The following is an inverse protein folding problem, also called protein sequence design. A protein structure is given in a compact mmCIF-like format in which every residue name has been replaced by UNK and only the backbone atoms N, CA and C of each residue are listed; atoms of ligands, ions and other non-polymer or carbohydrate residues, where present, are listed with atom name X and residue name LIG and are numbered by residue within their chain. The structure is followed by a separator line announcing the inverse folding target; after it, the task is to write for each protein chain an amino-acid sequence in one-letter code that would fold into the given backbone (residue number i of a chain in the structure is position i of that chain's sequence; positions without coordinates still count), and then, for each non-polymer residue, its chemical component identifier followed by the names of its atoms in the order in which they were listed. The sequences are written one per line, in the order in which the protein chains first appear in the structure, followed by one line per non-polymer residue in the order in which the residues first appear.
data_IF_484495296177
#
_entry.id   IF_484495296177
#
_cell.length_a   1.000
_cell.length_b   1.000
_cell.length_c   1.000
_cell.angle_alpha   90.00
_cell.angle_beta   90.00
_cell.angle_gamma   90.00
#
_symmetry.space_group_name_H-M   'P 1'
#
loop_
_entity.id
_entity.type
_entity.pdbx_description
1 polymer ?
#
# COMPACT_ATOMS: atom_id res chain seq x y z
N UNK A 1 2.84 -26.54 -10.13
CA UNK A 1 2.53 -24.93 -11.06
C UNK A 1 2.50 -24.66 -9.55
N UNK A 2 3.04 -23.44 -8.90
CA UNK A 2 2.24 -22.64 -7.81
C UNK A 2 2.29 -21.61 -8.17
N UNK A 3 0.40 -21.54 -8.18
CA UNK A 3 -0.49 -20.06 -8.40
C UNK A 3 -0.03 -19.02 -7.41
N UNK A 4 1.08 -18.40 -7.39
CA UNK A 4 1.06 -16.97 -6.50
C UNK A 4 -0.25 -16.53 -6.08
N UNK A 5 -0.66 -16.34 -5.32
CA UNK A 5 -1.87 -15.63 -4.79
C UNK A 5 -1.47 -14.07 -4.89
N UNK A 6 -1.59 -13.60 -6.11
CA UNK A 6 -1.68 -12.06 -6.14
C UNK A 6 -2.68 -11.46 -4.93
N UNK A 7 -2.31 -10.99 -3.94
CA UNK A 7 -3.40 -10.51 -3.06
C UNK A 7 -4.21 -9.29 -4.28
N UNK A 8 -5.46 -9.33 -3.87
CA UNK A 8 -5.78 -7.96 -4.83
C UNK A 8 -5.57 -7.21 -4.28
N UNK A 9 -5.90 -5.79 -5.04
CA UNK A 9 -5.60 -4.59 -4.55
C UNK A 9 -7.06 -4.08 -3.42
N UNK A 10 -7.79 -4.25 -3.30
CA UNK A 10 -8.64 -4.36 -1.77
C UNK A 10 -8.34 -4.87 -0.82
N UNK A 11 -7.77 -6.02 -1.32
CA UNK A 11 -7.29 -6.78 0.70
C UNK A 11 -5.73 -5.96 0.97
N UNK A 12 -4.97 -5.31 -0.52
CA UNK A 12 -4.24 -4.92 0.18
C UNK A 12 -4.06 -3.43 1.27
N UNK A 13 -5.08 -3.00 0.30
CA UNK A 13 -5.44 -1.08 0.70
C UNK A 13 -5.89 -1.67 2.20
N UNK A 14 -6.69 -2.75 2.63
CA UNK A 14 -7.29 -3.15 3.88
C UNK A 14 -6.37 -3.51 4.88
N UNK A 15 -5.20 -4.35 4.21
CA UNK A 15 -3.88 -4.60 5.12
C UNK A 15 -3.45 -3.16 5.68
N UNK A 16 -3.19 -2.56 4.74
CA UNK A 16 -2.51 -1.08 4.86
C UNK A 16 -3.21 -0.53 5.90
N UNK A 17 -4.25 0.05 5.59
CA UNK A 17 -4.96 0.48 6.83
C UNK A 17 -5.08 -0.03 7.75
N UNK A 18 -5.28 -1.19 8.34
CA UNK A 18 -5.04 -1.85 9.26
C UNK A 18 -3.29 -1.75 10.09
N UNK A 19 -2.70 -2.23 9.12
CA UNK A 19 -1.00 -1.96 9.87
C UNK A 19 -1.01 -0.39 10.32
N UNK A 20 -1.60 0.65 10.01
CA UNK A 20 -1.36 1.63 10.08
C UNK A 20 -1.87 2.12 11.22
N UNK A 21 -3.24 1.47 11.39
CA UNK A 21 -4.30 1.98 12.43
C UNK A 21 -3.78 0.98 14.11
N UNK A 22 -3.00 -0.12 13.94
CA UNK A 22 -2.39 -1.19 14.69
C UNK A 22 -1.25 -0.21 15.46
N UNK A 23 -0.18 0.04 14.51
CA UNK A 23 1.16 0.98 14.79
C UNK A 23 0.15 2.66 15.27
N UNK A 24 -0.41 3.32 15.18
CA UNK A 24 -0.54 4.48 15.67
C UNK A 24 -0.98 4.03 17.11
N UNK A 25 -1.90 3.12 17.33
CA UNK A 25 -2.47 2.69 18.67
C UNK A 25 -1.12 2.14 19.26
N UNK A 26 -0.36 1.14 18.82
CA UNK A 26 0.88 0.84 19.41
C UNK A 26 1.73 2.21 19.98
N UNK A 27 2.32 3.11 18.91
CA UNK A 27 2.37 4.19 19.32
C UNK A 27 2.26 5.25 20.22
N UNK A 28 1.01 4.90 20.85
CA UNK A 28 -0.07 5.57 21.64
C UNK A 28 0.18 4.75 22.91
N UNK A 29 0.63 3.59 22.77
CA UNK A 29 0.91 2.86 24.42
C UNK A 29 -0.90 2.44 24.31
N UNK A 30 -1.46 1.94 23.50
CA UNK A 30 -2.98 1.17 23.37
C UNK A 30 -3.29 -0.26 22.64
N UNK A 31 -3.81 -0.42 23.53
CA UNK A 31 -3.95 -2.24 22.29
C UNK A 31 -4.76 -2.00 21.21
N UNK A 32 -3.93 -2.47 20.44
CA UNK A 32 -4.69 -2.61 19.05
C UNK A 32 -5.28 -4.04 18.68
N UNK A 33 -5.86 -5.17 19.66
CA UNK A 33 -6.42 -5.63 19.15
C UNK A 33 -8.42 -5.56 18.99
N UNK A 34 -8.81 -6.92 18.43
CA UNK A 34 -10.60 -6.32 18.40
C UNK A 34 -11.46 -5.63 19.73
N UNK A 35 -10.78 -6.84 20.90
CA UNK A 35 -11.59 -6.84 21.86
C UNK A 35 -11.73 -5.19 22.73
N UNK A 36 -10.20 -4.74 22.67
CA UNK A 36 -9.93 -3.19 23.04
C UNK A 36 -10.30 -2.42 22.35
N UNK A 37 -10.31 -2.61 21.20
CA UNK A 37 -11.31 -1.80 20.00
C UNK A 37 -12.39 -1.09 20.18
N UNK A 38 -13.37 -2.52 20.06
CA UNK A 38 -14.46 -2.37 20.58
C UNK A 38 -15.07 -1.54 22.15
N UNK A 39 -14.15 -1.63 23.13
CA UNK A 39 -14.39 -1.01 24.32
C UNK A 39 -13.66 0.59 24.23
N UNK A 40 -13.32 0.64 23.63
CA UNK A 40 -12.28 1.73 23.31
C UNK A 40 -13.89 2.87 22.27
N UNK A 41 -14.34 2.34 21.50
CA UNK A 41 -15.73 2.66 21.18
C UNK A 41 -16.65 2.77 21.50
N UNK A 42 -17.17 1.46 22.55
CA UNK A 42 -18.31 1.44 23.55
C UNK A 42 -18.36 2.52 24.50
N UNK A 43 -16.96 2.46 25.40
CA UNK A 43 -16.69 3.52 26.54
C UNK A 43 -16.30 4.42 26.44
N UNK A 44 -16.01 4.87 24.97
CA UNK A 44 -15.20 6.11 24.39
C UNK A 44 -14.17 6.99 25.80
N UNK A 45 -13.57 5.89 26.83
CA UNK A 45 -13.03 5.80 27.57
C UNK A 45 -11.85 5.83 27.03
N UNK A 46 -10.65 6.97 26.84
CA UNK A 46 -9.54 7.17 26.75
C UNK A 46 -8.42 7.70 27.75
N UNK A 47 -7.59 6.47 27.94
CA UNK A 47 -6.85 6.94 28.86
C UNK A 47 -5.79 7.81 28.84
N UNK A 48 -5.64 8.97 29.85
CA UNK A 48 -4.55 10.15 29.99
C UNK A 48 -3.40 9.78 30.78
N UNK A 49 -3.10 8.56 31.29
CA UNK A 49 -2.06 8.47 31.27
C UNK A 49 -1.67 6.71 31.14
N UNK A 50 0.07 6.60 30.98
CA UNK A 50 0.23 5.51 30.72
C UNK A 50 0.33 4.30 31.71
N UNK A 51 0.64 3.44 31.50
CA UNK A 51 1.00 2.05 32.85
C UNK A 51 1.56 3.02 34.26
N UNK A 52 2.50 3.94 33.63
CA UNK A 52 3.53 4.52 34.31
C UNK A 52 3.13 5.72 35.02
N UNK A 53 2.07 6.45 34.90
CA UNK A 53 0.89 7.18 35.31
C UNK A 53 1.78 8.57 34.66
N UNK A 54 2.40 8.74 33.45
CA UNK A 54 2.50 9.44 32.26
C UNK A 54 1.28 10.27 32.12
N UNK A 55 1.43 11.44 31.75
CA UNK A 55 0.12 12.05 30.53
C UNK A 55 0.54 11.57 29.18
N UNK A 56 -0.33 11.16 28.60
CA UNK A 56 -0.23 10.58 27.21
C UNK A 56 -0.75 11.93 26.56
N UNK A 57 -0.09 12.51 25.50
CA UNK A 57 -0.04 13.61 24.78
C UNK A 57 -0.64 13.14 23.23
N UNK A 58 -2.33 12.81 23.55
CA UNK A 58 -2.59 12.41 21.65
C UNK A 58 -4.13 12.94 22.45
N UNK A 59 -4.91 13.52 20.70
CA UNK A 59 -6.62 13.77 21.06
C UNK A 59 -7.32 12.68 21.57
N UNK A 60 -8.15 12.77 22.03
CA UNK A 60 -9.60 11.65 22.14
C UNK A 60 -10.00 11.61 21.00
N UNK A 61 -10.21 12.51 19.83
CA UNK A 61 -10.71 12.40 18.48
C UNK A 61 -9.91 11.33 17.89
N UNK A 62 -8.37 11.73 18.10
CA UNK A 62 -7.48 10.71 16.92
C UNK A 62 -7.32 9.52 17.07
N UNK A 63 -7.53 9.15 18.40
CA UNK A 63 -7.47 7.46 19.29
C UNK A 63 -9.09 6.95 18.49
N UNK A 64 -10.11 7.71 18.78
CA UNK A 64 -11.36 7.36 18.37
C UNK A 64 -11.40 7.28 16.83
N UNK A 65 -11.19 7.64 16.00
CA UNK A 65 -10.79 7.85 14.70
C UNK A 65 -9.74 6.95 14.33
N UNK A 66 -8.92 6.50 15.02
CA UNK A 66 -7.70 5.19 14.31
C UNK A 66 -8.51 4.12 14.68
N UNK A 67 -9.17 3.63 16.25
CA UNK A 67 -10.43 2.56 16.46
C UNK A 67 -10.85 1.93 15.82
N UNK A 68 -12.09 3.77 15.12
CA UNK A 68 -13.04 3.29 14.50
C UNK A 68 -12.30 2.52 12.57
N UNK A 69 -11.36 3.10 12.37
CA UNK A 69 -10.47 2.78 11.35
C UNK A 69 -10.18 1.23 11.45
N UNK A 70 -9.36 1.04 11.98
CA UNK A 70 -9.28 -0.45 13.05
C UNK A 70 -10.33 -1.99 12.66
N UNK A 71 -11.33 -1.12 13.50
CA UNK A 71 -12.46 -2.07 13.59
C UNK A 71 -13.06 -2.13 12.11
N UNK A 72 -13.35 -1.03 11.40
CA UNK A 72 -13.99 -1.36 10.11
C UNK A 72 -13.29 -2.85 9.09
N UNK A 73 -11.93 -2.46 9.57
CA UNK A 73 -10.87 -3.41 8.61
C UNK A 73 -11.26 -4.85 9.38
N UNK A 74 -11.67 -4.54 10.14
CA UNK A 74 -12.62 -6.26 10.71
C UNK A 74 -13.92 -6.71 10.38
N UNK A 75 -14.81 -6.03 10.39
CA UNK A 75 -15.78 -6.02 9.48
C UNK A 75 -15.50 -6.28 8.28
N UNK A 76 -15.32 -5.80 7.81
CA UNK A 76 -15.11 -5.89 6.17
C UNK A 76 -14.05 -7.42 5.96
N UNK A 77 -13.34 -7.48 7.48
CA UNK A 77 -12.84 -8.72 6.56
C UNK A 77 -13.95 -10.04 7.09
N UNK A 78 -14.56 -9.93 8.56
CA UNK A 78 -15.93 -10.27 8.36
C UNK A 78 -16.83 -10.89 7.52
N UNK A 79 -17.76 -9.90 6.94
CA UNK A 79 -18.15 -9.82 5.93
C UNK A 79 -17.87 -10.54 4.64
N UNK A 80 -16.59 -10.14 3.92
CA UNK A 80 -15.95 -11.00 3.19
C UNK A 80 -15.56 -12.40 3.51
N UNK A 81 -15.82 -12.88 4.74
CA UNK A 81 -15.66 -14.41 4.99
C UNK A 81 -17.48 -15.02 4.73
N UNK A 82 -18.08 -14.12 5.35
CA UNK A 82 -19.53 -14.24 5.12
C UNK A 82 -20.39 -14.28 3.37
N UNK A 83 -19.18 -13.44 2.89
CA UNK A 83 -19.91 -13.77 1.30
C UNK A 83 -20.90 -13.10 0.96
N UNK A 84 -20.88 -12.03 1.93
CA UNK A 84 -21.93 -10.51 2.09
C UNK A 84 -21.09 -9.15 1.52
N UNK A 85 -20.93 -9.48 -0.07
CA UNK A 85 -20.64 -8.46 -0.80
C UNK A 85 -21.19 -7.13 -0.44
N UNK A 86 -22.67 -6.74 -0.13
CA UNK A 86 -22.97 -5.40 -0.18
C UNK A 86 -22.66 -5.23 1.23
N UNK A 87 -22.66 -5.54 2.45
CA UNK A 87 -21.83 -5.41 3.92
C UNK A 87 -20.29 -4.85 3.74
N UNK A 88 -19.64 -5.89 2.89
CA UNK A 88 -17.94 -5.68 2.86
C UNK A 88 -17.88 -4.27 1.97
N UNK A 89 -19.01 -4.09 0.89
CA UNK A 89 -19.08 -2.67 0.37
C UNK A 89 -19.06 -1.55 1.29
N UNK A 90 -20.41 -1.69 2.04
CA UNK A 90 -20.62 -0.69 3.04
C UNK A 90 -19.16 -0.41 4.23
N UNK A 91 -19.07 -1.32 4.73
CA UNK A 91 -18.10 -1.50 5.55
C UNK A 91 -16.18 -1.09 4.28
N UNK A 92 -16.14 -1.33 3.54
CA UNK A 92 -15.25 -0.11 2.54
C UNK A 92 -15.49 0.94 2.44
N UNK A 93 -16.30 1.74 2.22
CA UNK A 93 -16.43 2.83 2.19
C UNK A 93 -16.29 3.48 3.30
N UNK A 94 -16.70 2.80 4.51
CA UNK A 94 -16.79 3.98 5.56
C UNK A 94 -15.32 3.28 6.35
N UNK A 95 -14.51 2.51 5.58
CA UNK A 95 -12.97 2.60 5.55
C UNK A 95 -12.02 3.66 5.56
N UNK A 96 -12.44 3.80 3.67
CA UNK A 96 -11.67 4.83 3.25
C UNK A 96 -12.25 5.87 3.54
N UNK A 97 -13.72 6.60 3.87
CA UNK A 97 -13.82 7.86 5.04
C UNK A 97 -13.07 8.37 5.57
N UNK A 98 -13.03 7.35 6.83
CA UNK A 98 -11.97 7.16 7.98
C UNK A 98 -10.90 7.51 7.72
N UNK A 99 -10.03 6.41 6.77
CA UNK A 99 -8.84 6.69 5.68
C UNK A 99 -8.54 8.48 5.57
N UNK A 100 -9.40 8.59 4.51
CA UNK A 100 -9.08 10.27 4.38
C UNK A 100 -9.19 11.19 5.44
N UNK A 101 -10.58 11.10 6.62
CA UNK A 101 -10.70 12.35 7.60
C UNK A 101 -9.52 12.35 8.52
N UNK A 102 -9.28 11.08 9.19
CA UNK A 102 -7.61 10.60 9.74
C UNK A 102 -6.37 11.04 9.09
N UNK A 103 -6.38 11.28 7.48
CA UNK A 103 -5.44 11.54 7.56
C UNK A 103 -4.27 10.27 7.16
N UNK A 104 -4.76 9.42 6.70
CA UNK A 104 -4.42 8.13 6.68
C UNK A 104 -4.20 8.29 5.18
N UNK A 105 -3.95 9.32 4.36
CA UNK A 105 -3.77 9.27 3.02
C UNK A 105 -2.48 8.55 2.71
N UNK A 106 -1.72 8.23 3.68
CA UNK A 106 -0.20 7.99 3.18
C UNK A 106 -0.26 5.78 2.72
N UNK A 107 -1.36 5.85 3.59
CA UNK A 107 -1.90 4.27 3.16
C UNK A 107 -2.30 4.00 1.59
N UNK A 108 -2.82 4.65 1.54
CA UNK A 108 -3.55 5.16 0.16
C UNK A 108 -2.85 4.94 -1.27
N UNK A 109 -1.53 6.51 -0.85
CA UNK A 109 -0.97 6.90 -1.95
C UNK A 109 0.11 5.92 -1.99
N UNK A 110 0.80 5.44 -0.80
CA UNK A 110 1.73 4.32 -0.87
C UNK A 110 1.54 3.26 -1.61
N UNK A 111 0.25 2.54 -1.67
CA UNK A 111 0.02 1.54 -2.63
C UNK A 111 -0.28 1.83 -3.60
N UNK A 112 -0.82 3.08 -4.16
CA UNK A 112 -0.95 4.04 -5.45
C UNK A 112 0.31 4.25 -5.85
N UNK A 113 1.45 4.72 -5.61
CA UNK A 113 2.95 4.30 -5.79
C UNK A 113 3.64 3.09 -6.00
N UNK A 114 3.50 2.61 -5.05
CA UNK A 114 3.65 0.86 -5.29
C UNK A 114 3.18 0.17 -6.51
N UNK A 115 2.29 0.63 -6.40
CA UNK A 115 1.17 -0.24 -8.07
C UNK A 115 1.76 0.16 -9.25
N UNK A 116 1.88 1.79 -8.94
CA UNK A 116 2.12 3.05 -10.36
C UNK A 116 3.90 2.29 -10.74
N UNK A 117 4.67 1.84 -9.42
CA UNK A 117 6.33 1.46 -9.19
C UNK A 117 6.32 0.02 -9.74
N UNK A 118 5.51 -1.07 -9.11
CA UNK A 118 5.11 -1.91 -10.35
C UNK A 118 4.73 -2.35 -11.57
N UNK A 119 4.20 -1.28 -12.01
CA UNK A 119 3.59 -0.98 -13.39
C UNK A 119 4.88 -0.62 -13.73
N UNK A 120 5.89 -0.07 -13.90
CA UNK A 120 6.93 1.21 -14.26
C UNK A 120 7.55 0.43 -14.17
N UNK A 121 7.92 -0.86 -13.46
CA UNK A 121 8.80 -1.91 -13.34
C UNK A 121 8.83 -2.92 -13.88
N UNK A 122 7.69 -3.16 -14.33
CA UNK A 122 7.32 -4.25 -14.90
C UNK A 122 7.85 -3.80 -16.92
N UNK A 123 8.94 -3.49 -17.00
CA UNK A 123 9.61 -3.31 -18.27
C UNK A 123 8.85 -5.14 -18.91
N UNK A 124 8.09 -5.37 -20.20
CA UNK A 124 7.62 -6.57 -20.16
C UNK A 124 9.14 -7.25 -20.71
N UNK A 125 8.85 -8.53 -20.38
CA UNK A 125 10.58 -9.83 -20.82
C UNK A 125 10.60 -9.67 -22.46
N UNK A 126 9.23 -8.87 -22.58
CA UNK A 126 9.20 -8.84 -24.72
C UNK A 126 10.17 -7.80 -24.75
N UNK A 127 10.13 -6.60 -24.52
CA UNK A 127 10.66 -5.34 -24.58
C UNK A 127 11.83 -5.23 -24.36
N UNK A 128 12.64 -6.81 -23.31
CA UNK A 128 13.83 -6.64 -22.73
C UNK A 128 14.48 -7.56 -24.11
N UNK A 129 13.79 -8.34 -24.20
CA UNK A 129 14.39 -9.24 -25.42
C UNK A 129 14.49 -8.65 -26.75
N UNK A 130 13.23 -7.70 -26.99
CA UNK A 130 13.72 -6.97 -28.35
C UNK A 130 14.87 -5.74 -28.36
N UNK A 131 15.16 -4.86 -26.99
CA UNK A 131 15.75 -3.86 -26.78
C UNK A 131 17.47 -4.70 -26.83
N UNK A 132 17.58 -5.83 -26.46
CA UNK A 132 18.54 -6.72 -26.61
C UNK A 132 19.22 -7.03 -27.98
N UNK A 133 18.22 -7.32 -28.59
CA UNK A 133 18.42 -7.58 -30.04
C UNK A 133 18.69 -6.73 -30.87
N UNK A 134 18.01 -5.51 -31.05
CA UNK A 134 18.59 -4.44 -31.67
C UNK A 134 19.95 -4.10 -31.16
N UNK A 135 19.87 -3.86 -29.73
CA UNK A 135 21.25 -3.49 -29.45
C UNK A 135 22.43 -4.30 -29.79
N UNK A 136 22.48 -5.56 -30.26
CA UNK A 136 23.39 -6.45 -31.11
C UNK A 136 23.65 -5.91 -32.54
N UNK A 137 22.45 -6.00 -32.90
CA UNK A 137 22.39 -5.60 -34.31
C UNK A 137 22.94 -4.61 -34.67
N UNK A 138 23.21 -3.20 -33.86
CA UNK A 138 23.33 -1.94 -34.41
C UNK A 138 25.20 -1.96 -33.88
N UNK A 139 25.43 -2.72 -32.39
CA UNK A 139 26.90 -3.12 -32.54
C UNK A 139 27.86 -3.83 -33.49
N UNK A 140 27.15 -4.63 -34.26
CA UNK A 140 27.38 -5.34 -35.03
C UNK A 140 27.54 -4.31 -36.11
N UNK A 141 26.93 -3.69 -36.59
CA UNK A 141 26.97 -2.61 -37.68
C UNK A 141 28.05 -1.00 -37.39
N UNK A 142 27.61 -0.84 -36.29
CA UNK A 142 29.17 -0.14 -35.78
C UNK A 142 29.51 -0.09 -33.88
N UNK A 143 30.52 -0.69 -33.90
CA UNK A 143 30.87 -1.64 -32.97
C UNK A 143 31.35 -0.57 -32.14
N UNK A 144 31.45 1.03 -32.54
CA UNK A 144 31.69 2.24 -31.81
C UNK A 144 30.74 2.86 -30.63
N UNK A 145 29.51 2.43 -30.92
CA UNK A 145 28.13 3.08 -30.29
C UNK A 145 28.32 2.77 -28.75
N UNK A 146 28.15 3.69 -27.92
CA UNK A 146 28.46 3.98 -26.95
C UNK A 146 26.01 3.48 -26.67
N UNK A 147 26.65 2.50 -25.13
CA UNK A 147 25.07 2.04 -24.57
C UNK A 147 24.05 3.33 -24.69
N UNK A 148 24.74 4.48 -24.14
CA UNK A 148 23.54 5.50 -24.22
C UNK A 148 22.85 6.08 -25.99
N UNK A 149 24.10 5.82 -26.77
CA UNK A 149 23.38 6.07 -28.15
C UNK A 149 22.63 4.98 -28.78
N UNK A 150 22.96 3.62 -28.61
CA UNK A 150 22.16 2.81 -28.77
C UNK A 150 20.75 2.77 -27.94
N UNK A 151 20.62 3.04 -26.86
CA UNK A 151 19.53 3.05 -26.21
C UNK A 151 18.49 4.39 -26.88
N UNK A 152 19.16 5.53 -27.33
CA UNK A 152 18.29 6.73 -27.57
C UNK A 152 17.70 6.06 -29.39
N UNK A 153 18.73 5.78 -30.14
CA UNK A 153 18.09 4.88 -31.26
C UNK A 153 16.95 3.78 -31.23
N UNK A 154 17.49 3.32 -30.16
CA UNK A 154 15.96 1.83 -29.92
C UNK A 154 14.81 2.77 -29.75
N UNK A 155 14.14 3.75 -28.01
CA UNK A 155 13.51 4.90 -27.96
C UNK A 155 14.23 6.18 -27.23
N UNK A 156 14.11 7.45 -27.96
CA UNK A 156 14.70 8.28 -27.09
C UNK A 156 13.70 8.69 -25.74
N UNK A 157 12.49 8.79 -26.30
CA UNK A 157 11.82 8.75 -25.00
C UNK A 157 12.03 7.88 -23.64
N UNK A 158 12.77 6.76 -23.94
CA UNK A 158 12.69 5.95 -22.32
C UNK A 158 14.22 5.72 -22.47
N UNK A 159 14.93 6.07 -22.95
CA UNK A 159 16.83 5.92 -23.57
C UNK A 159 17.29 5.75 -21.62
N UNK A 160 16.85 6.50 -20.55
CA UNK A 160 17.66 6.14 -19.81
C UNK A 160 17.25 5.19 -19.06
N UNK A 161 15.94 4.49 -19.39
CA UNK A 161 15.50 2.91 -18.89
C UNK A 161 16.08 2.01 -19.55
N UNK A 162 16.27 2.39 -20.93
CA UNK A 162 16.72 0.71 -22.10
C UNK A 162 18.46 0.81 -21.43
N UNK A 163 19.28 2.29 -21.11
CA UNK A 163 20.55 2.05 -20.96
C UNK A 163 20.51 1.11 -19.47
N UNK A 164 19.69 0.95 -18.81
CA UNK A 164 20.01 0.11 -17.42
C UNK A 164 19.97 -1.77 -17.93
N UNK A 165 19.33 -1.72 -19.18
CA UNK A 165 19.80 -3.42 -19.32
C UNK A 165 20.18 -3.53 -20.44
N UNK A 166 20.98 -2.41 -20.89
CA UNK A 166 21.94 -2.93 -22.27
C UNK A 166 23.37 -3.07 -21.65
#
# INVERSE_FOLDING_TARGET
MTIKHTTSPARRLVLGCRRQAEQRLTTLGLPSDWPACLDLLDTHQVPETDDSGRSLFYSRKEVIDTARLLYQTYCMEYWLKENDAERATASMLDLLNLALTAGLTDAIDSEHAASAQTKRQQVKRSDLRWWRRVATALRKRNGTLSSLEIARRIDPRRHHTIRKYL
#
